data_IF_847346859055
#
_entry.id   IF_847346859055
#
_cell.length_a   1.000
_cell.length_b   1.000
_cell.length_c   1.000
_cell.angle_alpha   90.00
_cell.angle_beta   90.00
_cell.angle_gamma   90.00
#
_symmetry.space_group_name_H-M   'P 1'
#
loop_
_entity.id
_entity.type
_entity.pdbx_description
1 polymer ?
#
# COMPACT_ATOMS: atom_id res chain seq x y z
N UNK A 1 -9.39 0.29 8.67
CA UNK A 1 -8.58 1.36 7.82
C UNK A 1 -7.19 0.86 7.85
N UNK A 2 -6.23 1.65 6.84
CA UNK A 2 -4.89 1.48 7.47
C UNK A 2 -4.14 2.62 8.26
N UNK A 3 -3.28 2.17 9.70
CA UNK A 3 -2.74 2.82 10.29
C UNK A 3 -2.03 4.20 9.68
N UNK A 4 -1.88 5.05 9.94
CA UNK A 4 -1.11 6.59 9.25
C UNK A 4 0.36 6.59 9.23
N UNK A 5 0.90 5.95 10.27
CA UNK A 5 2.15 5.58 10.98
C UNK A 5 3.27 4.68 9.24
N UNK A 6 2.13 3.90 9.27
CA UNK A 6 2.42 2.79 8.08
C UNK A 6 2.49 3.23 6.97
N UNK A 7 1.75 4.02 6.47
CA UNK A 7 1.54 4.78 5.35
C UNK A 7 2.71 5.67 5.22
N UNK A 8 2.80 6.13 5.84
CA UNK A 8 3.99 7.32 5.90
C UNK A 8 5.43 6.52 6.18
N UNK A 9 5.19 5.27 7.09
CA UNK A 9 7.04 4.29 6.98
C UNK A 9 6.91 3.74 5.10
N UNK A 10 6.00 3.28 4.26
CA UNK A 10 6.12 2.98 3.39
C UNK A 10 6.45 4.01 2.02
N UNK A 11 6.05 5.11 2.70
CA UNK A 11 6.27 6.56 1.49
C UNK A 11 8.28 7.08 1.82
N UNK A 12 8.60 6.37 2.77
CA UNK A 12 9.91 6.81 2.84
C UNK A 12 10.91 6.01 2.35
N UNK A 13 12.12 5.83 1.65
CA UNK A 13 13.13 4.94 1.14
C UNK A 13 13.41 4.02 1.85
N UNK A 14 13.20 2.44 1.89
CA UNK A 14 13.50 1.56 2.46
C UNK A 14 15.24 1.35 2.47
N UNK A 15 15.64 0.79 3.14
CA UNK A 15 17.40 0.92 3.60
C UNK A 15 17.71 -0.35 2.62
N UNK A 16 16.69 -1.33 2.19
CA UNK A 16 16.61 -2.40 1.03
C UNK A 16 15.95 -2.41 -0.02
N UNK A 17 15.82 -2.55 -1.28
CA UNK A 17 14.80 -2.87 -2.17
C UNK A 17 13.39 -3.53 -1.65
N UNK A 18 14.08 -4.99 -1.04
CA UNK A 18 12.95 -5.82 -0.95
C UNK A 18 12.09 -5.47 0.00
N UNK A 19 12.33 -4.52 0.63
CA UNK A 19 10.97 -3.93 1.71
C UNK A 19 10.42 -3.06 1.42
N UNK A 20 9.91 -3.07 -0.35
CA UNK A 20 9.04 -2.32 -0.69
C UNK A 20 8.22 -3.08 -1.38
N UNK A 21 6.88 -3.04 -0.59
CA UNK A 21 5.91 -3.74 -0.71
C UNK A 21 4.40 -2.79 -1.51
N UNK A 22 3.59 -3.08 -1.74
CA UNK A 22 2.31 -2.43 -2.40
C UNK A 22 1.10 -2.03 -1.53
N UNK A 23 0.77 -1.05 -1.01
CA UNK A 23 -0.51 -0.44 -0.29
C UNK A 23 -1.34 0.37 -1.59
N UNK A 24 -2.85 -0.13 -1.17
CA UNK A 24 -4.05 0.48 -1.53
C UNK A 24 -3.88 2.07 -1.20
N UNK A 25 -4.20 2.81 -3.04
CA UNK A 25 -3.69 4.39 -2.95
C UNK A 25 -4.84 5.14 -2.14
N UNK A 26 -5.80 4.44 -2.17
CA UNK A 26 -7.74 4.98 -1.38
C UNK A 26 -7.39 4.85 -0.34
N UNK A 27 -7.14 3.51 0.41
CA UNK A 27 -7.08 3.55 1.75
C UNK A 27 -6.13 2.60 2.55
N UNK A 28 -5.10 2.57 1.85
CA UNK A 28 -3.67 2.45 2.50
C UNK A 28 -3.37 0.72 2.74
N UNK A 29 -4.28 0.03 2.27
CA UNK A 29 -4.71 -1.34 2.66
C UNK A 29 -3.52 -2.24 2.07
N UNK A 30 -2.42 -3.00 2.88
CA UNK A 30 -1.75 -3.82 2.18
C UNK A 30 -1.77 -5.20 1.95
N UNK A 31 -3.19 -5.54 1.87
CA UNK A 31 -3.30 -7.06 1.31
C UNK A 31 -4.37 -6.87 -0.03
N UNK A 32 -4.21 -7.77 -0.81
CA UNK A 32 -5.38 -7.53 -1.98
C UNK A 32 -5.07 -6.65 -3.04
N UNK A 33 -4.14 -6.47 -3.35
CA UNK A 33 -3.46 -5.08 -4.11
C UNK A 33 -3.08 -5.20 -5.60
N UNK A 34 -4.27 -5.16 -6.26
CA UNK A 34 -4.62 -4.57 -7.71
C UNK A 34 -3.45 -4.08 -8.67
N UNK A 35 -2.56 -4.89 -9.18
CA UNK A 35 -1.12 -3.83 -9.71
C UNK A 35 -1.87 -2.81 -10.81
N UNK A 36 -2.88 -3.74 -11.98
CA UNK A 36 -3.41 -2.45 -13.03
C UNK A 36 -4.05 -0.97 -12.19
N UNK A 37 -4.92 -1.45 -11.53
CA UNK A 37 -5.80 -0.34 -10.75
C UNK A 37 -5.16 0.50 -9.64
N UNK A 38 -4.19 -0.14 -9.46
CA UNK A 38 -3.61 0.57 -7.68
C UNK A 38 -4.13 0.73 -6.31
N UNK A 39 -4.91 -0.51 -6.79
CA UNK A 39 -6.41 -0.08 -5.45
C UNK A 39 -6.08 -1.72 -4.64
N UNK A 40 -6.85 -1.55 -3.54
CA UNK A 40 -7.36 -3.00 -2.68
C UNK A 40 -8.38 -3.28 -3.95
N UNK A 41 -8.72 -4.81 -3.32
CA UNK A 41 -9.68 -5.54 -4.12
C UNK A 41 -11.14 -5.13 -3.61
N UNK A 42 -11.16 -4.01 -2.64
CA UNK A 42 -12.64 -3.58 -1.63
C UNK A 42 -12.61 -2.23 -2.45
N UNK A 43 -11.27 -1.76 -2.57
CA UNK A 43 -11.92 -0.07 -3.15
C UNK A 43 -12.34 -0.29 -4.81
N UNK A 44 -11.68 -1.14 -5.38
CA UNK A 44 -12.28 -1.34 -6.88
C UNK A 44 -13.56 -2.45 -6.95
N UNK A 45 -14.56 -3.06 -5.23
CA UNK A 45 -15.61 -3.31 -5.52
C UNK A 45 -16.66 -1.92 -5.41
#
# INVERSE_FOLDING_TARGET
MAKTSLIMKQQRTPKYKVRSHNRCKICGRPRGYLRKFEACRICFR
#
